data_IF_032762358789
#
_entry.id   IF_032762358789
#
_cell.length_a   1.000
_cell.length_b   1.000
_cell.length_c   1.000
_cell.angle_alpha   90.00
_cell.angle_beta   90.00
_cell.angle_gamma   90.00
#
_symmetry.space_group_name_H-M   'P 1'
#
loop_
_entity.id
_entity.type
_entity.pdbx_description
1 polymer ?
#
# COMPACT_ATOMS: atom_id res chain seq x y z
N UNK A 1 9.39 -10.24 -10.48
CA UNK A 1 9.57 -8.66 -10.98
C UNK A 1 9.86 -7.95 -9.11
N UNK A 2 11.65 -8.34 -9.10
CA UNK A 2 11.18 -7.86 -7.90
C UNK A 2 12.66 -6.64 -7.95
N UNK A 3 13.37 -6.46 -9.22
CA UNK A 3 15.12 -5.59 -9.76
C UNK A 3 15.15 -4.22 -9.68
N UNK A 4 13.94 -3.78 -9.89
CA UNK A 4 13.40 -2.40 -10.24
C UNK A 4 13.32 -1.20 -9.29
N UNK A 5 13.07 -1.70 -7.56
CA UNK A 5 12.52 -0.73 -6.80
C UNK A 5 13.76 -0.21 -5.75
N UNK A 6 15.25 -0.65 -5.62
CA UNK A 6 15.66 -0.77 -4.59
C UNK A 6 17.05 0.06 -4.72
N UNK A 7 17.02 0.70 -6.14
CA UNK A 7 17.97 1.71 -7.02
C UNK A 7 17.21 2.21 -8.31
N UNK A 8 16.17 2.16 -8.21
CA UNK A 8 15.21 3.25 -9.40
C UNK A 8 15.50 4.42 -8.83
N UNK A 9 15.45 5.47 -10.03
CA UNK A 9 16.00 7.12 -10.02
C UNK A 9 14.55 7.42 -9.75
N UNK A 10 14.82 8.41 -8.72
CA UNK A 10 13.20 8.82 -7.81
C UNK A 10 12.44 9.63 -8.96
N UNK A 11 12.81 9.55 -10.10
CA UNK A 11 11.53 10.05 -11.33
C UNK A 11 10.55 9.05 -11.81
N UNK A 12 11.75 7.81 -11.37
CA UNK A 12 10.54 6.59 -12.28
C UNK A 12 9.47 6.20 -10.90
N UNK A 13 10.18 6.30 -9.41
CA UNK A 13 8.95 6.50 -8.30
C UNK A 13 8.43 7.50 -8.26
N UNK A 14 8.39 8.43 -8.67
CA UNK A 14 7.56 9.45 -8.83
C UNK A 14 6.41 9.55 -9.68
N UNK A 15 6.82 9.33 -10.94
CA UNK A 15 5.62 9.02 -11.91
C UNK A 15 5.11 7.24 -11.80
N UNK A 16 5.94 5.97 -11.47
CA UNK A 16 4.95 5.17 -11.38
C UNK A 16 3.99 5.84 -9.77
N UNK A 17 4.00 6.84 -8.80
CA UNK A 17 3.12 6.77 -7.92
C UNK A 17 2.38 7.83 -8.90
N UNK A 18 2.72 8.48 -9.76
CA UNK A 18 1.52 9.53 -10.43
C UNK A 18 0.69 8.66 -10.96
N UNK A 19 0.93 7.61 -11.92
CA UNK A 19 0.22 7.20 -12.75
C UNK A 19 -0.91 6.01 -11.78
N UNK A 20 -0.15 5.67 -10.77
CA UNK A 20 -0.74 4.53 -9.73
C UNK A 20 -2.03 6.01 -9.27
N UNK A 21 -1.72 7.00 -8.64
CA UNK A 21 -2.52 7.76 -8.20
C UNK A 21 -3.92 8.11 -9.50
N UNK A 22 -3.34 8.19 -10.52
CA UNK A 22 -4.30 8.47 -11.69
C UNK A 22 -5.56 7.06 -11.99
N UNK A 23 -4.91 6.32 -12.12
CA UNK A 23 -5.54 5.15 -12.10
C UNK A 23 -6.37 4.00 -11.22
N UNK A 24 -5.87 4.60 -9.75
CA UNK A 24 -6.79 4.45 -8.89
C UNK A 24 -8.02 5.73 -8.27
N UNK A 25 -7.67 6.72 -9.46
CA UNK A 25 -8.67 7.97 -9.20
C UNK A 25 -9.83 7.44 -10.25
N UNK A 26 -9.23 7.11 -11.29
CA UNK A 26 -10.44 5.81 -12.45
C UNK A 26 -11.36 5.36 -12.04
N UNK A 27 -10.72 4.15 -11.24
CA UNK A 27 -11.39 3.55 -10.90
C UNK A 27 -12.63 4.04 -9.49
N UNK A 28 -12.08 4.69 -8.50
CA UNK A 28 -12.70 4.99 -7.45
C UNK A 28 -14.15 6.01 -8.28
N UNK A 29 -13.81 6.82 -9.04
CA UNK A 29 -14.67 7.95 -9.81
C UNK A 29 -15.90 7.01 -10.58
N UNK A 30 -15.63 6.18 -11.15
CA UNK A 30 -16.79 5.06 -11.33
C UNK A 30 -17.55 4.20 -10.36
N UNK A 31 -17.15 4.82 -9.07
CA UNK A 31 -17.64 4.61 -7.70
C UNK A 31 -17.58 3.03 -7.52
N UNK A 32 -16.32 2.28 -8.36
CA UNK A 32 -15.56 0.81 -8.13
C UNK A 32 -14.68 0.77 -6.81
N UNK A 33 -14.19 -0.78 -6.44
CA UNK A 33 -13.55 -0.28 -5.88
C UNK A 33 -12.55 -1.67 -6.64
N UNK A 34 -11.21 -1.37 -5.90
CA UNK A 34 -10.01 -2.56 -6.74
C UNK A 34 -10.20 -3.70 -5.59
N UNK A 35 -10.08 -3.94 -4.34
CA UNK A 35 -10.03 -5.04 -3.81
C UNK A 35 -9.15 -5.81 -3.27
N UNK A 36 -8.27 -6.04 -4.31
CA UNK A 36 -7.30 -6.30 -4.50
C UNK A 36 -5.88 -5.55 -4.92
N UNK A 37 -5.77 -4.44 -4.53
CA UNK A 37 -4.69 -3.58 -4.65
C UNK A 37 -3.37 -3.30 -3.94
N UNK A 38 -2.24 -3.72 -4.74
CA UNK A 38 -1.10 -4.10 -4.03
C UNK A 38 -0.16 -3.93 -5.24
N UNK A 39 1.47 -3.49 -4.91
CA UNK A 39 2.16 -3.32 -5.77
C UNK A 39 2.03 -4.48 -6.85
N UNK A 40 2.01 -5.89 -6.65
CA UNK A 40 2.11 -6.93 -7.60
C UNK A 40 0.70 -6.64 -8.83
N UNK A 41 0.05 -5.85 -8.61
CA UNK A 41 -1.08 -5.58 -9.50
C UNK A 41 -0.89 -3.98 -10.09
N UNK A 42 0.31 -3.54 -10.05
CA UNK A 42 0.48 -2.37 -10.72
C UNK A 42 1.80 -2.94 -12.05
N UNK A 43 1.50 -2.41 -13.35
CA UNK A 43 1.90 -3.23 -14.02
C UNK A 43 2.63 -2.26 -14.70
N UNK A 44 4.28 -2.39 -15.16
CA UNK A 44 5.05 -1.46 -15.76
C UNK A 44 5.36 -1.99 -16.88
N UNK A 45 5.14 -1.27 -18.36
CA UNK A 45 6.03 -1.68 -19.27
C UNK A 45 6.66 -1.07 -19.60
N UNK A 46 8.42 -1.61 -19.65
CA UNK A 46 9.58 -1.30 -19.89
C UNK A 46 9.44 -0.96 -21.77
N UNK A 47 9.02 -1.50 -22.17
CA UNK A 47 9.19 -0.90 -23.80
C UNK A 47 8.31 0.59 -24.12
N UNK A 48 7.83 0.95 -23.50
CA UNK A 48 7.81 2.43 -23.86
C UNK A 48 8.15 3.35 -22.95
N UNK A 49 8.97 3.41 -22.83
CA UNK A 49 9.87 4.48 -21.71
C UNK A 49 10.18 6.22 -22.25
N UNK A 50 10.11 7.08 -21.59
CA UNK A 50 11.12 8.63 -21.92
C UNK A 50 12.12 8.47 -21.14
N UNK A 51 13.08 8.27 -21.99
CA UNK A 51 14.51 8.24 -21.30
C UNK A 51 14.37 6.90 -20.45
N UNK A 52 14.95 6.96 -18.91
CA UNK A 52 14.44 5.63 -17.78
C UNK A 52 12.94 5.46 -17.37
N UNK A 53 11.93 6.73 -17.66
CA UNK A 53 10.73 6.55 -17.37
C UNK A 53 10.21 5.64 -18.25
N UNK A 54 9.30 4.22 -17.57
CA UNK A 54 8.06 3.83 -17.69
C UNK A 54 6.60 4.77 -18.43
N UNK A 55 6.28 4.39 -19.54
CA UNK A 55 5.07 5.15 -19.31
C UNK A 55 4.28 4.67 -19.45
N UNK A 56 3.83 3.31 -19.49
CA UNK A 56 3.23 2.62 -19.49
C UNK A 56 2.98 1.63 -17.64
N UNK A 57 2.56 2.77 -17.07
CA UNK A 57 1.79 2.06 -15.63
C UNK A 57 0.78 2.31 -15.39
N UNK A 58 0.35 1.03 -15.48
CA UNK A 58 -1.47 0.14 -15.14
C UNK A 58 -1.74 -0.50 -13.93
N UNK A 59 -3.06 -0.01 -13.37
CA UNK A 59 -3.37 -1.05 -12.58
C UNK A 59 -4.51 -2.05 -13.15
N UNK A 60 -4.03 -3.10 -12.69
CA UNK A 60 -4.19 -4.87 -13.48
C UNK A 60 -5.05 -5.67 -12.83
N UNK A 61 -5.58 -6.70 -12.70
CA UNK A 61 -5.93 -8.21 -12.24
C UNK A 61 -7.50 -7.12 -11.15
N UNK A 62 -8.33 -6.40 -12.46
CA UNK A 62 -9.73 -5.84 -12.13
C UNK A 62 -11.14 -7.56 -11.79
N UNK A 63 -10.38 -8.32 -11.75
CA UNK A 63 -11.67 -9.32 -11.33
C UNK A 63 -12.29 -9.74 -10.40
N UNK A 64 -11.08 -8.93 -8.98
CA UNK A 64 -11.86 -8.61 -7.54
C UNK A 64 -12.96 -7.09 -7.75
N UNK A 65 -12.57 -6.19 -8.45
CA UNK A 65 -13.24 -5.06 -8.93
C UNK A 65 -14.69 -5.02 -9.27
N UNK A 66 -15.23 -4.26 -8.50
CA UNK A 66 -16.71 -3.87 -8.25
C UNK A 66 -17.45 -2.82 -8.15
N UNK A 67 -18.81 -2.49 -7.75
CA UNK A 67 -19.18 -1.43 -7.02
C UNK A 67 -19.22 -2.05 -6.04
N UNK A 68 -19.42 -0.87 -4.70
CA UNK A 68 -18.97 -0.92 -3.26
C UNK A 68 -19.85 -1.49 -2.79
N UNK A 69 -21.41 -1.75 -3.00
CA UNK A 69 -22.39 -2.47 -2.73
C UNK A 69 -22.79 -4.08 -3.20
N UNK A 70 -21.72 -4.61 -4.09
CA UNK A 70 -22.20 -5.43 -4.92
C UNK A 70 -21.26 -7.07 -5.19
N UNK A 71 -21.27 -7.40 -3.79
CA UNK A 71 -20.64 -8.74 -3.88
C UNK A 71 -20.89 -9.57 -2.15
N UNK A 72 -20.87 -10.57 -2.12
CA UNK A 72 -20.73 -11.63 -0.86
C UNK A 72 -19.46 -11.18 -0.01
N UNK A 73 -20.30 -10.46 1.23
CA UNK A 73 -19.85 -9.93 2.48
C UNK A 73 -18.85 -10.90 3.15
N UNK A 74 -18.63 -12.17 2.98
CA UNK A 74 -18.74 -13.29 3.41
C UNK A 74 -17.11 -13.66 3.39
N UNK A 75 -16.71 -13.45 2.25
CA UNK A 75 -15.36 -13.95 1.75
C UNK A 75 -14.58 -12.36 1.65
N UNK A 76 -13.15 -12.92 2.13
CA UNK A 76 -11.82 -11.59 2.47
C UNK A 76 -11.24 -12.52 1.47
N UNK A 77 -10.55 -11.74 0.61
CA UNK A 77 -9.45 -12.15 -0.47
C UNK A 77 -8.64 -11.41 -1.02
N UNK A 78 -7.38 -11.47 -0.49
CA UNK A 78 -6.48 -10.47 -1.40
C UNK A 78 -4.62 -10.70 -0.04
N UNK A 79 -3.52 -9.61 -0.41
CA UNK A 79 -2.51 -9.67 -0.22
C UNK A 79 -2.61 -9.37 1.08
N UNK A 80 -3.01 -10.40 2.59
CA UNK A 80 -2.87 -9.96 3.79
C UNK A 80 -2.37 -8.84 4.55
N UNK A 81 -0.60 -8.24 4.00
CA UNK A 81 -0.34 -7.00 4.38
C UNK A 81 -1.17 -5.80 4.00
N UNK A 82 -1.52 -5.87 2.58
CA UNK A 82 -2.20 -4.62 2.01
C UNK A 82 -3.88 -4.13 2.53
N UNK A 83 -4.23 -5.44 2.81
CA UNK A 83 -5.66 -5.62 3.08
C UNK A 83 -5.93 -4.56 4.41
N UNK A 84 -7.04 -3.63 4.78
CA UNK A 84 -7.32 -2.95 5.35
C UNK A 84 -7.80 -3.43 6.85
N UNK A 85 -7.83 -2.82 7.85
CA UNK A 85 -8.36 -3.32 8.87
C UNK A 85 -9.41 -3.93 9.60
N UNK A 86 -10.36 -2.59 8.85
CA UNK A 86 -11.72 -2.90 8.65
C UNK A 86 -12.48 -4.05 7.64
N UNK A 87 -11.67 -4.47 6.82
CA UNK A 87 -11.81 -5.83 6.11
C UNK A 87 -11.27 -6.58 6.65
N UNK A 88 -10.07 -6.86 7.08
CA UNK A 88 -9.94 -8.26 7.76
C UNK A 88 -10.83 -8.39 8.88
N UNK A 89 -11.87 -7.45 9.85
CA UNK A 89 -12.86 -7.85 10.28
C UNK A 89 -13.99 -7.96 9.82
N UNK A 90 -14.24 -8.03 8.53
CA UNK A 90 -15.07 -8.75 7.86
C UNK A 90 -15.92 -7.21 7.55
N UNK A 91 -15.74 -6.42 7.29
CA UNK A 91 -16.48 -4.64 6.75
C UNK A 91 -16.12 -5.56 5.52
N UNK A 92 -17.12 -4.66 4.40
CA UNK A 92 -17.43 -4.48 3.03
C UNK A 92 -16.19 -4.04 2.99
N UNK A 93 -15.19 -4.28 1.85
CA UNK A 93 -13.96 -3.52 0.99
C UNK A 93 -15.20 -1.97 0.66
N UNK A 94 -14.45 -0.93 1.22
CA UNK A 94 -14.82 0.51 0.40
C UNK A 94 -13.18 1.26 -0.50
N UNK A 95 -13.83 2.16 -0.80
CA UNK A 95 -12.92 3.03 -1.67
C UNK A 95 -12.00 3.02 -0.28
N UNK A 96 -11.97 3.53 0.73
CA UNK A 96 -10.97 3.73 1.60
C UNK A 96 -10.12 2.76 2.15
N UNK A 97 -10.47 1.36 1.86
CA UNK A 97 -10.01 -0.06 1.88
C UNK A 97 -8.76 0.19 0.42
N UNK A 98 -9.22 0.62 -0.22
CA UNK A 98 -8.18 0.82 -1.55
C UNK A 98 -6.94 2.18 -1.20
N UNK A 99 -7.60 2.43 -0.38
CA UNK A 99 -6.74 3.44 -0.17
C UNK A 99 -5.44 3.12 1.36
N UNK A 100 -6.05 2.48 2.07
CA UNK A 100 -5.08 1.55 2.80
C UNK A 100 -4.09 1.14 1.88
N UNK A 101 -4.56 0.47 1.20
CA UNK A 101 -3.64 -0.66 0.10
C UNK A 101 -2.50 0.62 -0.42
N UNK A 102 -2.73 1.68 -0.73
CA UNK A 102 -1.93 2.45 -1.66
C UNK A 102 -0.68 2.88 -0.59
N UNK A 103 -1.08 3.12 0.73
CA UNK A 103 -0.44 3.37 1.88
C UNK A 103 0.72 2.05 1.39
N UNK A 104 0.49 1.09 1.82
CA UNK A 104 1.26 0.03 1.75
C UNK A 104 1.96 -0.37 0.49
N UNK A 105 1.51 0.53 -0.72
CA UNK A 105 2.44 0.45 -2.06
C UNK A 105 3.34 1.36 -2.06
N UNK A 106 2.53 2.67 -1.38
CA UNK A 106 3.96 3.92 -0.95
C UNK A 106 5.05 3.60 -0.01
N UNK A 107 4.83 3.02 0.70
CA UNK A 107 5.80 2.06 1.99
C UNK A 107 6.78 1.02 0.98
N UNK A 108 5.93 0.24 0.11
CA UNK A 108 7.14 -0.62 -0.60
C UNK A 108 7.76 0.42 -1.27
N UNK A 109 7.67 1.16 -2.13
CA UNK A 109 8.28 2.44 -3.04
C UNK A 109 9.54 2.96 -2.45
N UNK A 110 9.66 3.49 -1.06
CA UNK A 110 10.41 4.14 -0.45
C UNK A 110 11.85 3.37 0.36
N UNK A 111 10.93 1.97 0.82
CA UNK A 111 11.48 1.19 1.74
C UNK A 111 12.26 -0.11 0.90
N UNK A 112 11.86 -0.14 -0.56
CA UNK A 112 11.88 -1.67 -1.06
C UNK A 112 11.44 -3.10 -0.62
N UNK A 113 11.20 -2.59 0.59
CA UNK A 113 10.42 -4.10 1.54
C UNK A 113 8.96 -3.85 1.44
N UNK A 114 8.73 -5.14 1.44
CA UNK A 114 7.33 -5.64 1.69
C UNK A 114 6.75 -5.58 3.16
N UNK A 115 5.46 -5.16 3.23
CA UNK A 115 5.08 -4.53 4.31
C UNK A 115 5.26 -6.29 5.21
N UNK A 116 5.46 -6.19 6.41
CA UNK A 116 5.42 -7.28 7.35
C UNK A 116 6.32 -8.33 7.12
N UNK A 117 7.40 -8.08 6.56
CA UNK A 117 8.69 -9.02 5.71
C UNK A 117 8.94 -9.63 6.56
N UNK A 118 9.09 -9.81 7.94
CA UNK A 118 9.36 -10.17 8.78
C UNK A 118 9.09 -11.19 9.38
N UNK A 119 7.59 -11.78 9.74
CA UNK A 119 6.72 -12.20 10.29
C UNK A 119 5.70 -13.25 9.57
N UNK A 120 5.13 -14.54 10.15
CA UNK A 120 4.39 -15.21 9.23
C UNK A 120 3.21 -14.11 9.63
N UNK A 121 2.57 -14.65 7.78
CA UNK A 121 1.18 -14.28 7.53
C UNK A 121 0.38 -15.40 7.82
N UNK A 122 -0.33 -14.99 9.09
CA UNK A 122 -1.13 -15.48 10.14
C UNK A 122 -2.44 -14.56 10.61
N UNK A 123 -3.39 -15.50 11.54
CA UNK A 123 -4.05 -15.16 12.50
C UNK A 123 -3.35 -14.11 13.29
N UNK A 124 -2.25 -14.39 13.88
CA UNK A 124 -1.52 -13.22 15.24
C UNK A 124 -1.28 -11.96 14.22
N UNK A 125 -0.47 -12.11 12.60
CA UNK A 125 -0.40 -10.53 12.01
C UNK A 125 -1.43 -10.54 11.50
N UNK A 126 -2.74 -10.89 11.04
CA UNK A 126 -4.23 -10.39 11.06
C UNK A 126 -4.70 -9.62 12.45
N UNK A 127 -4.73 -9.86 13.41
CA UNK A 127 -5.28 -9.64 14.52
C UNK A 127 -4.17 -8.37 15.12
N UNK A 128 -2.99 -8.64 14.85
CA UNK A 128 -2.27 -7.26 15.14
C UNK A 128 -2.43 -5.91 14.22
N UNK A 129 -2.41 -6.78 12.45
CA UNK A 129 -3.43 -5.12 11.74
C UNK A 129 -3.92 -4.36 12.60
N UNK A 130 -5.21 -5.03 12.80
CA UNK A 130 -6.46 -4.49 13.56
C UNK A 130 -6.46 -4.12 15.08
N UNK A 131 -5.34 -4.31 15.44
CA UNK A 131 -4.87 -3.54 16.72
C UNK A 131 -4.35 -2.64 16.20
N UNK A 132 -3.66 -2.10 15.33
CA UNK A 132 -3.46 -0.66 15.06
C UNK A 132 -1.37 -1.09 14.48
N UNK A 133 -1.02 -1.96 14.27
CA UNK A 133 0.28 -2.17 14.07
C UNK A 133 0.87 -1.85 12.67
N UNK A 134 1.77 -0.94 12.35
CA UNK A 134 2.23 -0.97 10.95
C UNK A 134 3.56 -1.38 10.82
N UNK A 135 4.01 -1.15 9.76
CA UNK A 135 5.24 -1.58 8.62
C UNK A 135 6.22 -0.51 9.43
N UNK A 136 7.30 -1.20 10.30
CA UNK A 136 8.28 -0.77 11.07
C UNK A 136 9.00 0.69 9.64
N UNK A 137 8.74 1.90 10.68
CA UNK A 137 9.50 2.96 9.52
C UNK A 137 10.17 3.87 10.96
N UNK A 138 11.23 3.76 11.20
CA UNK A 138 12.30 4.62 12.13
C UNK A 138 11.26 6.29 11.91
N UNK A 139 11.37 7.14 12.82
CA UNK A 139 10.78 8.15 13.36
C UNK A 139 12.42 9.03 13.33
N UNK A 140 12.52 9.67 12.24
CA UNK A 140 13.79 10.53 11.95
C UNK A 140 13.40 11.62 11.49
N UNK A 141 14.26 12.86 12.11
CA UNK A 141 13.39 14.57 12.54
C UNK A 141 13.72 14.91 11.00
N UNK A 142 14.87 14.65 10.33
CA UNK A 142 14.54 15.15 9.00
C UNK A 142 13.63 14.69 8.16
N UNK A 143 12.68 14.06 8.05
CA UNK A 143 11.40 13.25 7.64
C UNK A 143 9.97 13.90 7.84
N UNK A 144 10.13 14.85 9.52
CA UNK A 144 9.33 15.19 9.90
C UNK A 144 7.89 15.49 9.25
N UNK A 145 8.57 16.71 7.81
CA UNK A 145 8.29 17.20 7.12
C UNK A 145 7.80 16.90 5.74
N UNK A 146 8.23 15.35 5.44
CA UNK A 146 8.18 15.05 4.45
C UNK A 146 6.96 14.92 4.26
N UNK A 147 6.32 15.43 2.88
CA UNK A 147 4.65 14.85 2.69
C UNK A 147 4.44 13.48 2.35
N UNK A 148 5.60 12.94 1.50
CA UNK A 148 5.41 11.77 1.14
C UNK A 148 4.83 10.60 1.99
N UNK A 149 6.19 10.82 3.25
CA UNK A 149 5.88 10.15 4.58
C UNK A 149 4.75 10.38 5.56
N UNK A 150 4.41 11.55 4.99
CA UNK A 150 2.76 12.06 6.01
C UNK A 150 1.93 11.58 5.24
N UNK A 151 1.57 11.28 3.52
CA UNK A 151 0.49 11.23 3.01
C UNK A 151 0.22 9.96 2.89
N UNK A 152 1.99 9.35 3.28
CA UNK A 152 1.64 7.50 3.65
C UNK A 152 1.08 6.82 4.78
N UNK A 153 1.22 7.92 5.74
CA UNK A 153 0.84 7.43 7.62
C UNK A 153 -0.27 7.75 7.33
N UNK A 154 -0.99 8.67 6.60
CA UNK A 154 -2.69 9.22 6.49
C UNK A 154 -3.38 7.95 5.67
N UNK A 155 -2.56 7.81 4.90
CA UNK A 155 -3.51 6.41 3.76
C UNK A 155 -3.78 5.11 4.38
N UNK A 156 -2.30 4.57 5.02
CA UNK A 156 -3.01 3.62 6.15
C UNK A 156 -3.49 3.77 7.55
N UNK A 157 -4.00 4.65 8.01
CA UNK A 157 -5.20 4.81 9.12
C UNK A 157 -5.33 3.80 9.73
N UNK A 158 -4.97 3.05 10.90
CA UNK A 158 -6.51 2.36 11.66
C UNK A 158 -7.91 2.60 11.00
N UNK A 159 -8.06 4.00 11.24
CA UNK A 159 -9.40 4.24 10.92
C UNK A 159 -9.70 4.74 9.73
N UNK A 160 -10.93 4.10 9.18
CA UNK A 160 -11.27 4.63 7.66
C UNK A 160 -11.37 6.13 7.01
N UNK A 161 -12.14 6.44 8.13
CA UNK A 161 -12.63 8.26 8.02
C UNK A 161 -11.69 8.87 7.94
N UNK A 162 -10.13 8.76 8.74
CA UNK A 162 -9.58 9.70 8.82
C UNK A 162 -8.41 9.64 7.34
N UNK A 163 -8.62 8.18 6.69
CA UNK A 163 -8.04 8.39 5.31
C UNK A 163 -8.50 9.14 4.11
N UNK A 164 -7.70 10.28 3.35
CA UNK A 164 -8.04 11.11 2.17
C UNK A 164 -8.54 9.98 0.88
N UNK A 165 -9.57 10.72 0.84
CA UNK A 165 -9.93 10.03 -0.43
C UNK A 165 -8.89 10.13 -1.64
N UNK A 166 -9.27 9.64 -2.83
CA UNK A 166 -8.13 9.58 -3.91
C UNK A 166 -7.92 11.37 -4.56
N UNK A 167 -9.37 12.26 -4.66
CA UNK A 167 -9.28 13.38 -5.00
C UNK A 167 -8.27 14.40 -4.04
N UNK A 168 -8.46 13.87 -2.87
CA UNK A 168 -7.46 14.69 -1.88
C UNK A 168 -5.91 14.09 -2.44
N UNK A 169 -5.95 12.78 -2.53
CA UNK A 169 -4.55 12.50 -2.47
C UNK A 169 -4.05 13.31 -4.05
N UNK A 170 -4.53 13.16 -4.98
CA UNK A 170 -4.26 13.70 -6.45
C UNK A 170 -3.87 15.16 -6.45
N UNK A 171 -4.65 16.02 -5.32
CA UNK A 171 -4.09 17.42 -5.24
C UNK A 171 -2.93 17.65 -4.31
N UNK A 172 -3.05 16.50 -2.90
CA UNK A 172 -1.78 16.96 -2.35
C UNK A 172 -0.49 16.60 -3.00
N UNK A 173 -0.49 15.37 -4.09
CA UNK A 173 0.26 15.14 -4.90
C UNK A 173 1.05 16.19 -6.41
N UNK A 174 -0.61 16.77 -6.35
CA UNK A 174 -0.11 17.63 -7.74
C UNK A 174 0.76 19.30 -6.97
N UNK A 175 0.26 19.30 -5.78
CA UNK A 175 0.66 20.64 -5.13
C UNK A 175 2.20 20.62 -3.93
N UNK A 176 2.42 19.62 -3.78
CA UNK A 176 3.81 19.00 -3.25
C UNK A 176 4.49 17.79 -3.73
N UNK A 177 3.85 17.31 -4.45
CA UNK A 177 5.04 16.12 -5.49
C UNK A 177 6.21 16.26 -6.10
N UNK A 178 7.13 15.77 -5.01
CA UNK A 178 8.67 15.98 -5.55
C UNK A 178 9.00 15.17 -5.43
N UNK A 179 10.13 14.55 -6.44
CA UNK A 179 11.26 13.30 -6.84
C UNK A 179 12.21 13.55 -5.80
N UNK A 180 12.59 14.99 -4.95
CA UNK A 180 13.64 14.67 -4.46
C UNK A 180 13.41 14.37 -3.17
N UNK A 181 11.78 14.85 -2.89
CA UNK A 181 11.53 14.32 -1.42
C UNK A 181 11.12 12.93 -1.29
N UNK A 182 11.17 12.01 -2.26
CA UNK A 182 10.95 10.86 -2.45
C UNK A 182 12.29 10.11 -2.18
N UNK A 183 13.59 10.88 -3.07
CA UNK A 183 14.52 10.20 -2.94
C UNK A 183 15.29 10.56 -1.57
N UNK A 184 14.88 11.46 -0.96
CA UNK A 184 15.25 11.66 0.66
C UNK A 184 14.46 10.84 1.45
N UNK A 185 13.51 10.85 1.37
CA UNK A 185 12.60 9.64 2.18
C UNK A 185 14.03 8.14 2.70
N UNK A 186 13.85 7.93 0.81
CA UNK A 186 14.33 6.39 0.65
C UNK A 186 16.23 6.97 0.99
N UNK A 187 16.65 7.96 0.83
CA UNK A 187 17.97 7.73 1.34
C UNK A 187 17.89 7.83 2.88
N UNK A 188 17.21 8.67 3.39
CA UNK A 188 17.14 8.50 5.19
C UNK A 188 16.42 6.68 5.88
N UNK A 189 16.03 6.58 5.24
CA UNK A 189 15.45 4.67 5.69
C UNK A 189 16.51 3.91 5.06
N UNK A 190 17.07 3.98 4.12
CA UNK A 190 18.23 2.95 3.57
C UNK A 190 19.27 3.35 4.73
N UNK A 191 19.85 4.61 4.73
CA UNK A 191 20.97 4.62 5.97
C UNK A 191 20.55 4.22 7.47
N UNK A 192 18.97 4.16 7.40
CA UNK A 192 19.22 4.08 8.93
C UNK A 192 18.90 2.41 8.95
N UNK A 193 18.36 1.68 7.93
CA UNK A 193 18.31 0.12 7.83
C UNK A 193 19.61 -0.47 7.61
N UNK A 194 20.32 0.29 7.24
CA UNK A 194 22.08 -0.02 6.88
C UNK A 194 22.60 0.32 8.79
N UNK A 195 22.29 1.09 8.69
CA UNK A 195 23.23 1.72 10.21
C UNK A 195 22.46 0.12 11.25
N UNK A 196 21.35 -0.11 11.61
CA UNK A 196 20.88 -0.88 12.41
C UNK A 196 21.23 -2.29 11.72
N UNK A 197 21.25 -2.87 10.99
CA UNK A 197 21.79 -3.87 10.26
C UNK A 197 20.64 -4.54 10.19
N UNK A 198 19.31 -4.08 9.93
CA UNK A 198 18.26 -5.09 9.43
C UNK A 198 18.07 -5.24 7.90
N UNK A 199 19.49 -5.68 7.20
CA UNK A 199 19.10 -6.81 6.38
C UNK A 199 18.02 -7.86 6.87
N UNK A 200 16.65 -7.54 5.97
CA UNK A 200 15.90 -8.60 6.07
C UNK A 200 15.51 -9.50 5.62
N UNK A 201 16.07 -11.02 5.96
CA UNK A 201 15.02 -12.34 5.18
C UNK A 201 14.03 -12.26 5.09
N UNK A 202 13.39 -12.27 4.33
CA UNK A 202 11.67 -12.52 3.91
C UNK A 202 11.67 -13.74 4.77
N UNK A 203 10.37 -13.64 6.40
CA UNK A 203 9.80 -14.77 6.51
C UNK A 203 9.44 -15.73 5.47
N UNK A 204 9.66 -17.23 6.21
CA UNK A 204 9.38 -18.41 5.58
C UNK A 204 7.70 -18.72 5.13
N UNK A 205 7.30 -17.71 6.03
CA UNK A 205 5.75 -17.69 6.19
C UNK A 205 4.96 -16.22 5.16
N UNK A 206 5.70 -15.65 5.01
CA UNK A 206 5.22 -14.42 4.55
C UNK A 206 5.25 -14.70 3.15
N UNK A 207 3.36 -14.31 2.76
CA UNK A 207 3.19 -14.63 1.63
C UNK A 207 2.69 -13.24 0.98
N UNK A 208 2.82 -12.62 -0.44
CA UNK A 208 2.51 -11.74 -1.07
C UNK A 208 1.69 -12.35 -2.59
N UNK A 209 0.73 -13.24 -2.21
CA UNK A 209 0.03 -13.35 -3.16
C UNK A 209 -1.41 -13.79 -2.67
N UNK A 210 -2.19 -13.08 -3.50
CA UNK A 210 -3.75 -12.98 -3.51
C UNK A 210 -4.48 -14.40 -2.70
N UNK A 211 -4.59 -14.49 -1.78
CA UNK A 211 -5.45 -15.61 -1.46
C UNK A 211 -6.68 -15.41 -0.46
N UNK A 212 -7.61 -16.63 -0.22
CA UNK A 212 -8.76 -16.69 0.74
C UNK A 212 -8.01 -16.43 1.97
N UNK A 213 -8.84 -15.16 2.50
CA UNK A 213 -8.16 -14.69 4.21
C UNK A 213 -8.98 -14.89 5.68
N UNK A 214 -10.10 -15.91 5.10
CA UNK A 214 -11.11 -16.42 5.96
C UNK A 214 -10.45 -16.72 7.32
N UNK A 215 -9.64 -18.06 6.62
CA UNK A 215 -9.17 -18.81 7.92
C UNK A 215 -8.36 -18.36 8.86
N UNK A 216 -7.69 -16.79 8.24
CA UNK A 216 -7.33 -16.06 9.36
C UNK A 216 -7.97 -14.76 10.02
N UNK A 217 -8.47 -14.64 10.12
CA UNK A 217 -9.87 -13.95 10.24
C UNK A 217 -10.96 -14.04 11.39
N UNK A 218 -10.98 -15.46 11.49
CA UNK A 218 -11.99 -16.03 12.55
C UNK A 218 -11.75 -15.66 13.83
N UNK A 219 -12.89 -15.02 14.25
CA UNK A 219 -12.50 -14.21 16.05
C UNK A 219 -12.41 -12.54 15.49
N UNK A 220 -12.23 -12.41 14.70
CA UNK A 220 -11.27 -10.74 14.89
C UNK A 220 -13.50 -10.10 14.01
N UNK A 221 -14.03 -10.65 13.69
CA UNK A 221 -15.14 -10.09 13.35
C UNK A 221 -16.28 -9.66 14.66
N UNK A 222 -15.44 -9.09 15.83
CA UNK A 222 -16.04 -9.12 17.42
C UNK A 222 -16.40 -7.22 17.06
N UNK A 223 -17.27 -7.24 16.59
CA UNK A 223 -17.92 -5.26 17.03
C UNK A 223 -17.77 -4.97 18.80
N UNK A 224 -16.83 -4.29 18.39
CA UNK A 224 -16.52 -3.04 19.63
C UNK A 224 -17.71 -2.19 19.45
N UNK A 225 -18.91 -1.51 19.44
CA UNK A 225 -19.46 -0.84 19.33
C UNK A 225 -20.75 -1.12 20.22
N UNK A 226 -20.76 -0.97 21.55
CA UNK A 226 -21.48 -0.38 22.51
C UNK A 226 -21.93 1.38 22.21
#
# INVERSE_FOLDING_TARGET
MHYFYKNSDCWVKYYLLKYTIEGLKEIHQKQMVHRDFHIGNILVNNNNTYGKIPIGIHISDMGLCGEVSNKDETKIYGVMPYVAPEVLRGKPYTQAADIYSFGMVMYYIITGRQPFDDCAHDEKLALQICSGIKPEIPEIPELKSNWYIDLMKKCWDSNPDNRPNIESISTIFDKFGSPSEIEKAEKYLFREYKENSQLTITHPQAIYTSRLLNPYTEGLAIDFTD
#
